data_IF_018791034657
#
_entry.id   IF_018791034657
#
_cell.length_a   1.000
_cell.length_b   1.000
_cell.length_c   1.000
_cell.angle_alpha   90.00
_cell.angle_beta   90.00
_cell.angle_gamma   90.00
#
_symmetry.space_group_name_H-M   'P 1'
#
loop_
_entity.id
_entity.type
_entity.pdbx_description
1 polymer ?
#
# COMPACT_ATOMS: atom_id res chain seq x y z
N UNK A 1 2.92 -33.61 2.61
CA UNK A 1 2.59 -32.92 3.96
C UNK A 1 1.52 -31.53 2.64
N UNK A 2 0.67 -30.93 3.22
CA UNK A 2 -0.39 -30.08 2.86
C UNK A 2 0.24 -28.74 3.42
N UNK A 3 0.75 -27.87 2.14
CA UNK A 3 1.24 -26.56 2.94
C UNK A 3 0.93 -25.79 4.17
N UNK A 4 -0.36 -25.86 4.43
CA UNK A 4 -0.92 -25.45 5.37
C UNK A 4 -0.09 -25.61 6.97
N UNK A 5 0.45 -27.07 7.08
CA UNK A 5 0.43 -27.99 8.18
C UNK A 5 1.72 -27.58 8.55
N UNK A 6 2.67 -27.35 7.07
CA UNK A 6 3.96 -27.05 7.47
C UNK A 6 4.65 -25.56 7.81
N UNK A 7 3.63 -24.72 7.31
CA UNK A 7 3.98 -23.64 7.98
C UNK A 7 3.29 -23.61 9.75
N UNK A 8 2.65 -24.15 9.94
CA UNK A 8 1.90 -24.66 11.08
C UNK A 8 3.20 -24.88 12.40
N UNK A 9 3.39 -26.01 11.88
CA UNK A 9 4.61 -27.06 12.49
C UNK A 9 5.94 -25.87 12.82
N UNK A 10 6.44 -25.02 11.59
CA UNK A 10 7.33 -24.04 11.39
C UNK A 10 6.87 -22.71 12.55
N UNK A 11 5.83 -22.64 13.33
CA UNK A 11 5.49 -21.26 14.15
C UNK A 11 5.61 -22.33 14.86
N UNK A 12 4.94 -23.14 15.37
CA UNK A 12 5.23 -24.19 16.57
C UNK A 12 6.42 -24.24 16.87
N UNK A 13 7.71 -24.89 15.95
CA UNK A 13 8.93 -25.26 16.56
C UNK A 13 9.50 -23.68 17.10
N UNK A 14 9.44 -22.65 16.25
CA UNK A 14 10.21 -21.19 16.74
C UNK A 14 9.32 -21.16 18.01
N UNK A 15 7.97 -20.93 18.14
CA UNK A 15 8.00 -20.98 19.97
C UNK A 15 8.56 -21.72 20.71
N UNK A 16 8.69 -22.84 20.60
CA UNK A 16 9.05 -23.86 21.55
C UNK A 16 10.43 -23.85 21.77
N UNK A 17 11.11 -23.69 20.56
CA UNK A 17 12.45 -22.94 20.84
C UNK A 17 12.86 -21.60 21.48
N UNK A 18 11.70 -20.65 21.63
CA UNK A 18 11.66 -19.45 22.68
C UNK A 18 11.48 -19.67 23.77
N UNK A 19 10.79 -20.80 24.18
CA UNK A 19 10.36 -21.01 25.25
C UNK A 19 11.83 -22.15 25.85
N UNK A 20 12.42 -22.80 25.04
CA UNK A 20 13.74 -23.10 25.46
C UNK A 20 15.03 -22.24 25.73
N UNK A 21 15.12 -20.98 25.51
CA UNK A 21 15.71 -19.57 25.73
C UNK A 21 16.74 -20.04 24.61
N UNK A 22 16.32 -20.61 23.23
CA UNK A 22 17.29 -21.16 22.46
C UNK A 22 16.65 -20.52 20.77
N UNK A 23 17.11 -19.17 20.80
CA UNK A 23 16.91 -18.29 19.56
C UNK A 23 16.34 -19.32 18.40
N UNK A 24 15.96 -19.64 17.83
CA UNK A 24 16.06 -20.65 16.27
C UNK A 24 16.58 -19.33 15.22
N UNK A 25 17.58 -18.99 14.46
CA UNK A 25 17.43 -18.18 13.47
C UNK A 25 16.75 -18.46 12.41
N UNK A 26 16.53 -17.39 11.29
CA UNK A 26 15.38 -17.90 10.14
C UNK A 26 16.02 -18.71 8.91
N UNK A 27 17.71 -18.80 9.14
CA UNK A 27 18.32 -19.65 8.37
C UNK A 27 17.93 -21.60 8.98
N UNK A 28 18.35 -21.04 10.19
CA UNK A 28 18.31 -22.95 10.87
C UNK A 28 16.77 -23.16 10.57
N UNK A 29 15.96 -22.59 11.01
CA UNK A 29 14.28 -22.53 10.56
C UNK A 29 13.95 -23.03 8.98
N UNK A 30 14.80 -22.50 8.26
CA UNK A 30 14.66 -22.45 6.69
C UNK A 30 15.07 -24.16 6.89
N UNK A 31 15.93 -24.20 6.49
CA UNK A 31 16.78 -25.54 6.54
C UNK A 31 16.35 -26.42 7.20
N UNK A 32 15.97 -27.06 8.10
CA UNK A 32 14.93 -27.48 9.37
C UNK A 32 13.37 -28.06 8.41
N UNK A 33 13.70 -27.31 7.81
CA UNK A 33 11.85 -27.39 6.65
C UNK A 33 12.14 -27.76 5.32
N UNK A 34 13.61 -28.00 4.68
CA UNK A 34 13.92 -27.69 3.72
C UNK A 34 13.39 -26.78 2.52
N UNK A 35 13.59 -25.39 2.73
CA UNK A 35 13.30 -24.02 2.62
C UNK A 35 13.79 -23.04 2.87
N UNK A 36 13.76 -22.04 1.76
CA UNK A 36 14.51 -20.43 1.86
C UNK A 36 15.01 -20.02 3.24
N UNK A 37 15.86 -19.06 3.62
CA UNK A 37 16.10 -18.42 4.61
C UNK A 37 15.08 -17.35 4.91
N UNK A 38 14.80 -16.64 3.88
CA UNK A 38 13.68 -15.68 4.00
C UNK A 38 12.49 -16.12 3.99
N UNK A 39 11.85 -17.09 3.75
CA UNK A 39 10.70 -18.13 4.00
C UNK A 39 10.64 -18.27 5.27
N UNK A 40 12.19 -18.67 6.40
CA UNK A 40 12.37 -18.96 7.72
C UNK A 40 11.72 -18.00 8.61
N UNK A 41 12.83 -16.31 7.68
CA UNK A 41 12.27 -14.83 8.16
C UNK A 41 10.57 -14.41 8.45
N UNK A 42 10.14 -15.00 7.70
CA UNK A 42 8.70 -14.68 7.55
C UNK A 42 7.79 -15.28 8.75
N UNK A 43 8.53 -16.48 8.83
CA UNK A 43 7.59 -17.47 10.00
C UNK A 43 7.85 -16.84 11.22
N UNK A 44 8.78 -16.41 11.36
CA UNK A 44 9.70 -15.62 12.65
C UNK A 44 9.01 -14.37 12.82
N UNK A 45 8.48 -13.54 12.15
CA UNK A 45 8.14 -12.22 11.89
C UNK A 45 6.81 -12.74 12.19
N UNK A 46 5.80 -14.13 11.95
CA UNK A 46 4.37 -14.03 12.36
C UNK A 46 4.30 -14.40 13.22
N UNK A 47 5.15 -14.84 14.15
CA UNK A 47 5.26 -15.45 15.72
C UNK A 47 5.31 -14.46 16.40
N UNK A 48 6.51 -13.22 16.61
CA UNK A 48 6.77 -12.24 16.99
C UNK A 48 6.04 -11.11 17.06
N UNK A 49 4.58 -11.46 16.16
CA UNK A 49 3.36 -10.23 15.81
C UNK A 49 2.48 -10.58 17.28
N UNK A 50 2.82 -12.18 17.55
CA UNK A 50 1.59 -12.57 17.87
C UNK A 50 1.77 -12.77 19.73
N UNK A 51 3.39 -12.61 20.06
CA UNK A 51 3.80 -12.71 21.68
C UNK A 51 4.55 -11.05 21.90
N UNK A 52 4.03 -11.09 22.26
CA UNK A 52 4.78 -9.45 22.92
C UNK A 52 6.01 -10.00 23.05
N UNK A 53 7.41 -8.95 22.94
CA UNK A 53 8.74 -8.65 23.71
C UNK A 53 8.80 -9.17 25.08
N UNK A 54 9.03 -10.64 25.69
CA UNK A 54 9.25 -10.75 27.15
C UNK A 54 10.59 -10.25 27.58
N UNK A 55 10.40 -8.77 28.02
CA UNK A 55 11.87 -8.00 28.56
C UNK A 55 12.34 -8.93 29.32
N UNK A 56 13.56 -9.56 28.87
CA UNK A 56 14.74 -10.36 29.71
C UNK A 56 15.45 -9.56 30.94
N UNK A 57 14.88 -9.55 32.07
CA UNK A 57 15.38 -8.98 33.63
C UNK A 57 17.02 -8.92 33.82
N UNK A 58 17.49 -8.42 34.29
CA UNK A 58 18.93 -8.57 35.67
C UNK A 58 18.19 -7.24 36.65
N UNK A 59 18.38 -7.33 37.77
CA UNK A 59 18.30 -7.55 38.66
C UNK A 59 19.37 -6.65 39.34
N UNK A 60 18.87 -6.23 40.51
CA UNK A 60 19.83 -6.15 41.65
C UNK A 60 19.35 -4.88 42.96
N UNK A 61 18.55 -5.81 43.65
CA UNK A 61 18.27 -4.95 45.17
C UNK A 61 17.44 -3.65 45.59
N UNK A 62 16.39 -3.39 46.43
CA UNK A 62 16.34 -3.72 47.48
C UNK A 62 15.42 -3.24 48.39
N UNK A 63 14.60 -3.71 49.05
CA UNK A 63 13.67 -3.23 50.36
C UNK A 63 13.19 -1.88 50.67
N UNK A 64 12.19 -1.90 50.74
CA UNK A 64 10.80 -0.62 51.82
C UNK A 64 9.77 -0.55 51.44
N UNK A 65 8.99 -1.00 51.90
CA UNK A 65 7.91 -1.07 53.14
C UNK A 65 7.30 -0.27 53.35
N UNK A 66 6.24 0.09 52.95
CA UNK A 66 4.77 0.48 53.86
C UNK A 66 3.62 0.03 53.07
N UNK A 67 2.43 0.03 54.31
CA UNK A 67 0.96 -0.51 54.49
C UNK A 67 0.46 0.13 54.51
N UNK A 68 -1.25 0.47 53.38
CA UNK A 68 -2.05 0.47 54.13
C UNK A 68 -3.49 -0.05 53.10
N UNK A 69 -3.86 -0.93 53.34
CA UNK A 69 -5.23 -0.59 53.73
C UNK A 69 -6.95 -0.70 52.50
N UNK A 70 -7.56 -1.22 52.51
CA UNK A 70 -8.89 -1.53 52.31
C UNK A 70 -9.64 -0.05 51.73
N UNK A 71 -9.98 -0.13 50.72
CA UNK A 71 -11.50 0.45 50.48
C UNK A 71 -11.93 -0.13 49.78
N UNK A 72 -13.52 -0.40 50.27
CA UNK A 72 -14.46 -1.51 49.41
C UNK A 72 -15.17 -0.42 48.70
N UNK A 73 -14.90 -1.14 46.97
CA UNK A 73 -15.97 -0.12 46.52
C UNK A 73 -16.46 -0.83 45.11
N UNK A 74 -17.70 -1.31 45.03
CA UNK A 74 -18.41 -2.02 44.40
C UNK A 74 -18.77 -0.41 43.21
N UNK A 75 -18.22 -0.46 42.12
CA UNK A 75 -18.88 0.10 41.25
C UNK A 75 -18.45 -0.17 39.64
N UNK A 76 -19.77 -0.92 39.53
CA UNK A 76 -19.85 -1.41 37.57
C UNK A 76 -18.73 -1.12 36.86
N UNK A 77 -17.99 -2.47 36.68
CA UNK A 77 -17.83 -2.83 35.37
C UNK A 77 -19.01 -3.34 34.64
N UNK A 78 -19.19 -1.90 33.49
CA UNK A 78 -19.81 -1.85 32.56
C UNK A 78 -19.18 -2.85 31.31
N UNK A 79 -19.76 -3.80 31.00
CA UNK A 79 -18.97 -4.96 29.66
C UNK A 79 -19.01 -4.07 28.70
N UNK A 80 -17.98 -3.82 28.35
CA UNK A 80 -17.17 -3.33 27.42
C UNK A 80 -17.57 -4.57 26.04
N UNK A 81 -19.03 -4.22 26.16
CA UNK A 81 -18.96 -5.30 24.97
C UNK A 81 -18.15 -4.66 23.34
N UNK A 82 -17.06 -5.63 23.26
CA UNK A 82 -16.44 -5.45 21.98
C UNK A 82 -17.04 -5.70 21.25
N UNK A 83 -17.89 -4.87 20.76
CA UNK A 83 -18.06 -4.42 19.05
C UNK A 83 -17.01 -4.36 18.15
N UNK A 84 -15.85 -5.90 18.80
CA UNK A 84 -14.99 -5.92 17.37
C UNK A 84 -15.77 -6.12 15.96
N UNK A 85 -15.83 -4.80 15.73
CA UNK A 85 -16.76 -5.11 14.61
C UNK A 85 -15.94 -5.17 13.62
N UNK A 86 -15.87 -6.57 13.09
CA UNK A 86 -15.38 -7.61 11.72
C UNK A 86 -15.14 -6.36 10.80
N UNK A 87 -13.81 -6.13 11.01
CA UNK A 87 -12.80 -5.16 9.99
C UNK A 87 -12.57 -6.68 9.13
N UNK A 88 -13.27 -6.54 7.56
CA UNK A 88 -12.80 -7.55 6.85
C UNK A 88 -11.23 -7.39 6.98
N UNK A 89 -10.39 -8.37 7.07
CA UNK A 89 -9.07 -8.27 7.09
C UNK A 89 -8.51 -7.96 5.69
N UNK A 90 -8.41 -7.26 5.31
CA UNK A 90 -7.60 -6.90 4.10
C UNK A 90 -7.07 -7.92 3.19
N UNK A 91 -7.94 -8.71 2.08
CA UNK A 91 -7.40 -9.86 1.47
C UNK A 91 -5.63 -9.55 1.05
N UNK A 92 -4.95 -10.57 1.45
CA UNK A 92 -3.22 -11.01 1.13
C UNK A 92 -3.21 -10.74 -0.37
N UNK A 93 -2.58 -9.79 -0.61
CA UNK A 93 -2.63 -9.74 -2.64
C UNK A 93 -3.38 -8.36 -2.76
N UNK A 94 -4.23 -7.63 -2.17
CA UNK A 94 -5.20 -6.40 -2.44
C UNK A 94 -3.87 -5.18 -2.97
N UNK A 95 -3.48 -4.90 -2.51
CA UNK A 95 -2.24 -4.14 -2.63
C UNK A 95 -1.56 -4.38 -3.71
N UNK A 96 -1.44 -5.92 -4.08
CA UNK A 96 -0.71 -5.88 -5.01
C UNK A 96 -1.73 -5.35 -6.32
N UNK A 97 -2.83 -6.53 -6.34
CA UNK A 97 -3.73 -6.28 -7.77
C UNK A 97 -3.71 -4.65 -8.00
N UNK A 98 -4.01 -3.91 -7.12
CA UNK A 98 -4.42 -2.47 -7.23
C UNK A 98 -2.76 -2.14 -7.47
N UNK A 99 -2.02 -2.05 -7.29
CA UNK A 99 -0.36 -1.56 -7.96
C UNK A 99 -0.57 -1.99 -9.56
N UNK A 100 -0.71 -3.40 -9.85
CA UNK A 100 -0.93 -3.92 -11.04
C UNK A 100 -1.75 -3.38 -12.26
N UNK A 101 -2.64 -3.05 -11.30
CA UNK A 101 -4.18 -2.03 -12.02
C UNK A 101 -3.28 -0.70 -12.63
N UNK A 102 -3.14 0.36 -11.99
CA UNK A 102 -2.75 1.33 -11.47
C UNK A 102 -1.19 1.33 -12.50
N UNK A 103 -0.26 0.48 -12.40
CA UNK A 103 1.03 0.76 -13.18
C UNK A 103 0.44 0.05 -14.81
N UNK A 104 -0.27 -0.97 -15.11
CA UNK A 104 -0.75 -1.03 -15.69
C UNK A 104 -1.85 -0.08 -16.99
N UNK A 105 -2.44 0.97 -16.34
CA UNK A 105 -3.09 1.94 -16.67
C UNK A 105 -2.16 3.07 -17.48
N UNK A 106 -1.30 3.36 -16.43
CA UNK A 106 0.02 4.19 -16.25
C UNK A 106 0.90 4.31 -17.71
N UNK A 107 1.07 2.84 -17.78
CA UNK A 107 2.21 1.96 -19.17
C UNK A 107 1.03 2.28 -20.59
N UNK A 108 -0.06 1.51 -20.25
CA UNK A 108 -0.72 1.99 -21.55
C UNK A 108 -1.12 3.63 -21.61
N UNK A 109 -1.42 4.25 -21.19
CA UNK A 109 -1.87 6.00 -21.25
C UNK A 109 -0.67 6.48 -22.14
N UNK A 110 0.53 6.02 -21.41
CA UNK A 110 2.38 6.94 -21.93
C UNK A 110 2.30 6.11 -23.57
N UNK A 111 1.98 5.01 -23.65
CA UNK A 111 2.38 4.41 -24.52
C UNK A 111 1.36 4.33 -25.79
N UNK A 112 0.18 4.45 -25.71
CA UNK A 112 -0.89 4.95 -26.09
C UNK A 112 -0.53 6.74 -26.97
N UNK A 113 0.06 7.50 -25.93
CA UNK A 113 0.61 8.41 -26.69
C UNK A 113 1.71 8.47 -26.97
N UNK A 114 2.60 7.67 -27.28
CA UNK A 114 3.93 7.63 -27.91
C UNK A 114 3.24 6.82 -28.90
N UNK A 115 2.47 5.77 -29.18
CA UNK A 115 2.04 5.59 -30.64
C UNK A 115 1.27 6.69 -31.67
N UNK A 116 0.50 7.48 -30.83
CA UNK A 116 -0.14 8.79 -31.49
C UNK A 116 1.11 9.27 -32.43
N UNK A 117 1.88 9.15 -31.78
CA UNK A 117 3.01 9.70 -32.95
C UNK A 117 3.49 9.08 -34.02
N UNK A 118 2.91 7.43 -34.30
CA UNK A 118 3.16 6.76 -35.17
C UNK A 118 2.23 6.65 -36.05
N UNK A 119 0.89 7.67 -35.58
CA UNK A 119 -0.10 7.54 -36.56
C UNK A 119 0.15 8.36 -38.45
N UNK A 120 -0.04 7.79 -38.85
CA UNK A 120 -0.13 8.12 -40.86
C UNK A 120 0.22 9.64 -40.41
N UNK A 121 1.78 9.96 -40.98
CA UNK A 121 1.42 11.47 -41.85
C UNK A 121 1.12 11.02 -43.40
N UNK A 122 0.16 11.85 -43.79
CA UNK A 122 -0.68 11.67 -44.81
C UNK A 122 -0.02 11.43 -46.14
N UNK A 123 1.44 12.01 -45.84
CA UNK A 123 2.76 10.77 -47.26
C UNK A 123 3.79 10.47 -46.49
N UNK A 124 4.00 8.92 -46.87
CA UNK A 124 4.97 8.09 -46.32
C UNK A 124 6.23 7.72 -47.26
N UNK A 125 7.42 8.64 -47.41
CA UNK A 125 8.45 8.08 -48.04
C UNK A 125 8.84 6.71 -47.15
N UNK A 126 9.52 5.98 -49.09
CA UNK A 126 10.05 4.28 -47.87
C UNK A 126 11.02 5.08 -46.82
N UNK A 127 10.62 4.25 -45.71
CA UNK A 127 11.85 4.27 -44.07
C UNK A 127 11.37 5.35 -43.33
N UNK A 128 9.93 5.61 -43.50
CA UNK A 128 9.83 7.06 -42.19
C UNK A 128 9.63 6.71 -40.95
N UNK A 129 10.02 6.94 -40.03
CA UNK A 129 10.03 7.33 -38.74
C UNK A 129 9.86 8.30 -37.72
N UNK A 130 8.32 8.36 -37.17
CA UNK A 130 8.28 9.63 -36.10
C UNK A 130 9.87 9.55 -35.65
N UNK A 131 10.31 10.72 -35.19
CA UNK A 131 11.72 11.62 -34.72
C UNK A 131 11.50 11.65 -33.05
N UNK A 132 12.77 11.28 -32.57
CA UNK A 132 12.71 11.21 -31.01
C UNK A 132 11.45 12.47 -30.46
N UNK A 133 11.72 13.53 -30.88
CA UNK A 133 11.30 14.70 -30.54
C UNK A 133 9.45 14.52 -30.26
N UNK A 134 8.56 14.22 -31.34
CA UNK A 134 7.09 13.75 -31.65
C UNK A 134 6.97 12.72 -30.20
N UNK A 135 7.58 11.21 -30.06
CA UNK A 135 7.71 10.53 -29.42
C UNK A 135 7.90 11.24 -28.19
N UNK A 136 8.84 11.96 -27.94
CA UNK A 136 9.49 12.46 -26.26
C UNK A 136 7.80 13.55 -25.63
N UNK A 137 7.36 14.48 -26.73
CA UNK A 137 6.68 15.84 -26.47
C UNK A 137 4.80 14.85 -26.83
N UNK A 138 4.76 13.68 -26.77
CA UNK A 138 3.53 13.31 -26.67
C UNK A 138 3.63 12.68 -25.62
N UNK A 139 4.29 11.58 -24.39
CA UNK A 139 4.64 11.47 -23.75
C UNK A 139 4.70 12.33 -22.10
N UNK A 140 4.92 13.57 -22.39
CA UNK A 140 5.10 14.50 -22.11
C UNK A 140 3.87 14.80 -20.82
N UNK A 141 2.90 14.83 -21.10
CA UNK A 141 1.24 15.11 -20.60
C UNK A 141 0.68 14.52 -19.19
N UNK A 142 0.74 12.78 -19.58
CA UNK A 142 0.64 11.87 -18.98
C UNK A 142 1.45 11.55 -18.01
N UNK A 143 3.33 11.73 -18.18
CA UNK A 143 3.40 11.91 -17.28
C UNK A 143 3.94 13.19 -15.75
N UNK A 144 3.59 14.11 -16.72
CA UNK A 144 3.41 15.47 -15.99
C UNK A 144 2.01 15.15 -15.20
N UNK A 145 1.42 14.48 -15.53
CA UNK A 145 -0.03 14.20 -14.51
C UNK A 145 0.43 13.19 -13.52
N UNK A 146 1.21 11.96 -13.84
CA UNK A 146 1.77 11.04 -12.66
C UNK A 146 2.46 11.77 -11.59
N UNK A 147 3.54 12.93 -12.30
CA UNK A 147 4.20 13.80 -11.57
C UNK A 147 3.41 14.57 -10.56
N UNK A 148 2.63 15.03 -11.12
CA UNK A 148 1.50 15.82 -10.49
C UNK A 148 0.83 15.00 -9.10
N UNK A 149 0.07 13.96 -9.58
CA UNK A 149 -0.26 12.92 -8.37
C UNK A 149 0.75 12.69 -7.02
N UNK A 150 1.92 12.00 -7.90
CA UNK A 150 3.01 12.20 -6.69
C UNK A 150 3.35 13.14 -5.46
N UNK A 151 3.55 14.32 -6.69
CA UNK A 151 3.61 15.46 -5.87
C UNK A 151 2.25 15.69 -4.62
N UNK A 152 1.13 15.19 -4.93
CA UNK A 152 -0.30 15.47 -4.10
C UNK A 152 -0.17 14.53 -3.40
N UNK A 153 0.32 13.37 -3.10
CA UNK A 153 0.55 12.42 -2.68
C UNK A 153 1.69 12.00 -1.64
N UNK A 154 3.04 12.78 -1.61
CA UNK A 154 3.93 13.24 -1.14
C UNK A 154 4.34 13.61 -0.20
N UNK A 155 3.78 15.25 -0.91
CA UNK A 155 4.42 16.54 -0.13
C UNK A 155 3.44 16.81 0.83
N UNK A 156 3.52 16.67 2.33
CA UNK A 156 2.96 17.46 3.59
C UNK A 156 2.61 18.98 3.10
N UNK A 157 1.36 19.03 2.40
CA UNK A 157 0.72 20.49 2.37
C UNK A 157 0.80 21.19 3.33
N UNK A 158 0.75 22.51 3.63
CA UNK A 158 0.77 23.61 4.76
C UNK A 158 -1.13 23.43 4.57
N UNK A 159 -1.52 24.07 5.90
CA UNK A 159 -2.85 24.11 6.30
C UNK A 159 -3.32 25.61 5.51
N UNK A 160 -4.15 25.94 4.97
CA UNK A 160 -5.05 27.11 4.21
C UNK A 160 -5.19 27.18 3.05
N UNK A 161 -6.32 28.23 2.47
CA UNK A 161 -7.16 28.23 1.16
C UNK A 161 -5.98 28.42 0.24
N UNK A 162 -5.05 29.27 0.54
CA UNK A 162 -4.06 29.11 -1.02
C UNK A 162 -3.05 28.34 -1.22
N UNK A 163 -3.03 27.41 -0.07
CA UNK A 163 -2.28 26.16 -0.25
C UNK A 163 -3.07 24.69 -0.84
N UNK A 164 -4.51 24.89 -0.31
CA UNK A 164 -5.22 23.93 -1.02
C UNK A 164 -5.68 24.08 -2.79
N UNK A 165 -5.58 26.20 -2.71
CA UNK A 165 -5.95 26.11 -4.37
C UNK A 165 -4.56 25.70 -5.11
N UNK A 166 -3.25 25.99 -4.70
CA UNK A 166 -2.08 25.64 -5.17
C UNK A 166 -2.13 24.29 -5.51
N UNK A 167 -2.39 23.11 -4.76
CA UNK A 167 -2.78 21.88 -4.90
C UNK A 167 -3.15 20.83 -5.38
N UNK A 168 -4.68 21.45 -5.22
CA UNK A 168 -6.02 20.84 -5.92
C UNK A 168 -6.21 21.84 -7.49
N UNK A 169 -5.89 23.37 -7.41
CA UNK A 169 -5.94 23.65 -8.59
C UNK A 169 -4.56 23.60 -9.03
N UNK A 170 -3.84 23.77 -9.21
CA UNK A 170 -2.86 23.62 -9.60
C UNK A 170 -2.48 21.29 -10.53
N UNK A 171 -2.84 21.04 -9.64
CA UNK A 171 -2.90 19.48 -9.81
C UNK A 171 -4.16 19.27 -10.75
N UNK A 172 -5.64 19.79 -10.74
CA UNK A 172 -6.40 20.21 -11.56
C UNK A 172 -6.44 20.56 -12.93
N UNK A 173 -5.32 21.44 -12.82
CA UNK A 173 -5.01 22.00 -14.21
C UNK A 173 -4.39 20.86 -15.17
N UNK A 174 -3.02 20.12 -14.79
CA UNK A 174 -2.51 19.71 -15.13
C UNK A 174 -3.09 18.41 -15.92
N UNK A 175 -3.98 17.63 -14.51
CA UNK A 175 -5.06 16.57 -15.22
C UNK A 175 -5.97 16.86 -16.16
N UNK A 176 -6.93 18.25 -15.97
CA UNK A 176 -7.94 18.43 -16.98
C UNK A 176 -7.15 18.46 -18.53
N UNK A 177 -5.85 19.45 -18.41
CA UNK A 177 -5.17 19.55 -19.83
C UNK A 177 -4.90 17.85 -20.36
N UNK A 178 -3.88 17.41 -19.34
CA UNK A 178 -3.39 15.64 -19.46
C UNK A 178 -4.51 15.19 -20.18
N UNK A 179 -6.09 14.72 -19.79
CA UNK A 179 -6.52 14.09 -19.86
C UNK A 179 -7.26 14.62 -21.69
N UNK A 180 -7.80 15.86 -21.67
CA UNK A 180 -8.17 16.06 -23.07
C UNK A 180 -7.32 16.01 -24.46
N UNK A 181 -5.78 15.93 -23.31
CA UNK A 181 -4.52 15.54 -24.91
C UNK A 181 -4.59 14.32 -25.01
N UNK A 182 -4.29 13.63 -24.04
CA UNK A 182 -4.59 12.28 -24.15
C UNK A 182 -5.25 10.95 -24.59
N UNK A 183 -6.30 11.73 -23.97
CA UNK A 183 -7.82 10.85 -24.63
C UNK A 183 -7.99 11.09 -26.11
N UNK A 184 -8.09 12.32 -26.66
CA UNK A 184 -7.63 12.53 -28.19
C UNK A 184 -6.78 11.43 -28.68
N UNK A 185 -5.20 12.13 -28.40
CA UNK A 185 -5.00 10.75 -28.90
C UNK A 185 -4.47 9.17 -28.91
N UNK A 186 -4.97 8.86 -27.76
CA UNK A 186 -5.66 7.47 -27.66
C UNK A 186 -6.72 6.83 -28.43
N UNK A 187 -7.89 8.06 -28.61
CA UNK A 187 -9.31 7.33 -29.25
C UNK A 187 -8.83 7.76 -30.96
N UNK A 188 -8.06 8.25 -31.11
CA UNK A 188 -7.81 8.60 -32.26
C UNK A 188 -6.50 7.02 -32.89
N UNK A 189 -5.63 6.68 -31.89
CA UNK A 189 -5.31 5.22 -32.14
C UNK A 189 -5.98 4.23 -32.16
N UNK A 190 -7.49 4.09 -31.21
CA UNK A 190 -8.39 3.39 -31.45
C UNK A 190 -9.06 3.55 -32.28
N UNK A 191 -9.14 4.96 -33.25
CA UNK A 191 -9.95 5.05 -34.67
C UNK A 191 -9.32 4.26 -35.72
N UNK A 192 -7.53 4.95 -36.02
CA UNK A 192 -6.57 3.93 -36.32
C UNK A 192 -6.15 2.34 -36.65
N UNK A 193 -6.65 2.07 -35.87
CA UNK A 193 -6.93 0.58 -35.81
C UNK A 193 -8.31 -0.47 -35.77
N UNK A 194 -9.15 0.69 -36.45
CA UNK A 194 -10.82 0.15 -37.18
C UNK A 194 -11.70 -0.14 -36.02
N UNK A 195 -11.26 0.31 -34.27
CA UNK A 195 -12.21 0.63 -33.57
C UNK A 195 -13.60 1.05 -34.06
N UNK A 196 -14.45 0.92 -33.72
CA UNK A 196 -15.97 1.89 -34.06
C UNK A 196 -16.00 2.87 -33.00
N UNK A 197 -16.37 4.24 -33.24
CA UNK A 197 -16.66 5.22 -32.97
C UNK A 197 -17.10 5.22 -31.29
N UNK A 198 -17.60 4.31 -30.75
CA UNK A 198 -17.73 4.08 -29.29
C UNK A 198 -16.96 3.42 -28.82
N UNK A 199 -16.18 2.68 -29.61
CA UNK A 199 -15.39 1.57 -28.84
C UNK A 199 -13.77 2.47 -28.58
N UNK A 200 -13.59 3.05 -29.83
CA UNK A 200 -12.52 4.64 -29.42
C UNK A 200 -12.95 5.49 -28.63
N UNK A 201 -14.31 5.96 -28.38
CA UNK A 201 -14.57 6.76 -26.82
C UNK A 201 -14.36 6.40 -25.81
N UNK A 202 -14.81 5.04 -25.95
CA UNK A 202 -14.99 4.32 -24.11
C UNK A 202 -13.46 3.98 -24.08
N UNK A 203 -12.42 3.90 -24.56
CA UNK A 203 -11.04 2.85 -24.40
C UNK A 203 -10.41 3.82 -23.62
N UNK A 204 -10.45 4.96 -23.62
CA UNK A 204 -9.85 5.92 -22.69
C UNK A 204 -9.97 5.90 -21.18
N UNK A 205 -11.50 6.16 -21.03
CA UNK A 205 -12.20 6.19 -19.74
C UNK A 205 -12.09 4.40 -19.20
N UNK A 206 -12.07 3.62 -19.84
CA UNK A 206 -11.66 2.07 -19.49
C UNK A 206 -10.57 1.86 -18.76
N UNK A 207 -9.11 2.72 -19.23
CA UNK A 207 -7.83 2.95 -18.88
C UNK A 207 -7.91 3.76 -17.23
N UNK A 208 -8.43 4.98 -17.50
CA UNK A 208 -8.53 6.09 -16.56
C UNK A 208 -8.91 5.43 -15.29
N UNK A 209 -10.37 4.64 -15.82
CA UNK A 209 -11.31 3.97 -14.66
C UNK A 209 -10.59 3.43 -13.87
N UNK A 210 -9.87 2.63 -14.78
CA UNK A 210 -9.28 1.24 -14.12
C UNK A 210 -8.40 2.17 -12.88
N UNK A 211 -7.30 2.92 -13.16
CA UNK A 211 -6.29 3.97 -12.48
C UNK A 211 -7.02 4.26 -11.35
N UNK A 212 -8.39 4.94 -11.55
CA UNK A 212 -9.05 5.85 -10.15
C UNK A 212 -9.24 4.52 -9.63
N UNK A 213 -10.03 3.42 -9.74
CA UNK A 213 -10.56 2.37 -8.57
C UNK A 213 -9.07 1.64 -8.24
N UNK A 214 -8.12 1.46 -8.46
CA UNK A 214 -6.95 1.14 -8.27
C UNK A 214 -5.71 1.99 -7.15
N UNK A 215 -6.25 3.53 -7.65
CA UNK A 215 -5.52 4.48 -6.66
C UNK A 215 -5.85 4.48 -5.38
N UNK A 216 -7.47 4.44 -5.89
CA UNK A 216 -8.75 5.04 -4.33
C UNK A 216 -8.52 3.68 -3.40
N UNK A 217 -8.10 2.35 -4.30
CA UNK A 217 -8.03 0.88 -3.50
C UNK A 217 -6.73 1.15 -2.54
N UNK A 218 -5.84 1.66 -3.57
CA UNK A 218 -4.51 1.71 -2.76
C UNK A 218 -4.39 2.70 -1.81
N UNK A 219 -4.92 3.79 -1.57
CA UNK A 219 -5.30 4.66 -0.24
C UNK A 219 -5.90 3.99 0.70
N UNK A 220 -7.07 3.21 0.35
CA UNK A 220 -8.17 2.35 1.65
C UNK A 220 -6.91 1.80 2.32
N UNK A 221 -6.10 0.69 1.23
CA UNK A 221 -5.16 -0.01 2.12
C UNK A 221 -4.02 0.58 2.75
N UNK A 222 -3.37 1.96 2.80
CA UNK A 222 -2.87 2.66 3.31
C UNK A 222 -3.40 3.17 4.41
N UNK A 223 -4.37 3.80 4.66
CA UNK A 223 -5.10 4.47 5.56
C UNK A 223 -5.40 2.72 6.78
N UNK A 224 -5.78 2.09 6.23
CA UNK A 224 -6.22 0.77 7.50
C UNK A 224 -4.90 0.36 8.14
N UNK A 225 -3.15 0.54 7.53
CA UNK A 225 -2.45 0.14 7.86
C UNK A 225 -2.08 1.38 8.91
N UNK A 226 -1.96 2.93 8.64
CA UNK A 226 -1.86 3.54 9.08
C UNK A 226 -2.73 3.85 10.78
N UNK A 227 -3.87 3.06 10.56
CA UNK A 227 -4.66 2.89 11.89
C UNK A 227 -4.42 1.95 12.99
N UNK A 228 -4.25 1.03 12.35
CA UNK A 228 -3.51 0.20 12.73
C UNK A 228 -2.28 0.42 13.41
N UNK A 229 -1.24 0.53 13.46
CA UNK A 229 -0.23 1.00 13.87
C UNK A 229 -0.34 2.28 14.88
N UNK A 230 -1.45 3.21 14.28
CA UNK A 230 -1.60 4.38 15.59
C UNK A 230 -2.24 3.31 16.63
N UNK A 231 -3.53 2.51 16.50
CA UNK A 231 -3.97 2.12 17.61
C UNK A 231 -3.34 1.00 18.67
N UNK A 232 -2.21 0.04 17.58
CA UNK A 232 -1.03 -0.78 18.42
C UNK A 232 -0.43 0.51 19.23
N UNK A 233 -0.03 1.45 19.17
CA UNK A 233 0.59 2.33 19.78
C UNK A 233 0.24 3.13 21.13
N UNK A 234 -0.92 3.66 20.58
CA UNK A 234 -1.94 3.94 22.35
C UNK A 234 -2.11 3.04 22.85
N UNK A 235 -2.49 1.87 22.50
CA UNK A 235 -2.73 0.67 23.76
C UNK A 235 -1.61 0.65 24.30
N UNK A 236 -0.51 0.47 23.64
CA UNK A 236 1.01 0.06 24.61
C UNK A 236 1.34 1.27 25.57
N UNK A 237 0.94 2.42 25.00
CA UNK A 237 1.14 3.92 26.19
C UNK A 237 0.19 3.59 26.83
N UNK A 238 -0.94 3.23 27.03
CA UNK A 238 -2.06 2.97 27.73
C UNK A 238 -1.53 2.14 28.75
N UNK A 239 -1.19 0.99 28.36
CA UNK A 239 -0.64 -0.31 29.43
C UNK A 239 0.58 0.32 30.07
N UNK A 240 1.47 1.04 29.34
CA UNK A 240 2.59 1.53 30.41
C UNK A 240 2.47 3.08 31.29
N UNK A 241 1.27 3.22 30.87
CA UNK A 241 0.71 4.61 31.77
C UNK A 241 0.59 4.23 32.76
N UNK A 242 -0.81 2.76 33.06
CA UNK A 242 -1.67 2.37 34.28
C UNK A 242 -0.65 1.06 35.09
N UNK A 243 0.87 1.08 34.45
CA UNK A 243 1.61 0.47 35.78
C UNK A 243 2.88 1.16 36.11
N UNK A 244 2.90 2.62 36.28
CA UNK A 244 3.44 3.88 37.35
C UNK A 244 2.27 4.26 38.04
N UNK A 245 1.17 4.17 38.22
CA UNK A 245 0.29 4.62 39.64
C UNK A 245 0.02 3.12 40.45
#
# INVERSE_FOLDING_TARGET
>A
MPNSDLRRQARQAYADSLAAGAGVSGKALGERFGRSERWGRERIAEVRVTVPPLDQRHSADGNGAEPAAADDGDRQQHGVTTVDALVPAVPSGARFVAWLGFVFGSVMSVAANVLHAWLPADERPAGWSPGIAPQVGSAVWPIGLLLSVEVLSRVPWAPGFWWALARYGGAGTVALGSAVISYGHLREVLIAWDYGALGAAVGPLVLDGLMVVSGFALLTVSRTRAGTAGSATTDLAAEVGVADE
#
